data_IF_689340985016
#
_entry.id   IF_689340985016
#
_cell.length_a   1.000
_cell.length_b   1.000
_cell.length_c   1.000
_cell.angle_alpha   90.00
_cell.angle_beta   90.00
_cell.angle_gamma   90.00
#
_symmetry.space_group_name_H-M   'P 1'
#
loop_
_entity.id
_entity.type
_entity.pdbx_description
1 polymer ?
#
# COMPACT_ATOMS: atom_id res chain seq x y z
N UNK A 1 40.16 16.48 -0.77
CA UNK A 1 39.06 15.39 0.03
C UNK A 1 37.91 14.97 -0.43
N UNK A 2 37.53 13.86 -1.45
CA UNK A 2 36.34 13.08 -2.24
C UNK A 2 35.14 12.87 -1.13
N UNK A 3 34.39 14.05 -1.03
CA UNK A 3 32.87 13.63 0.03
C UNK A 3 32.37 12.54 -0.52
N UNK A 4 32.37 10.99 -0.23
CA UNK A 4 31.59 10.03 -0.40
C UNK A 4 30.24 10.19 -0.34
N UNK A 5 29.67 10.82 -1.83
CA UNK A 5 27.94 11.34 -1.82
C UNK A 5 27.54 9.50 -1.23
N UNK A 6 26.55 9.21 -0.29
CA UNK A 6 26.11 8.04 -0.12
C UNK A 6 24.86 7.94 -0.65
N UNK A 7 24.55 7.09 -1.95
CA UNK A 7 23.15 6.63 -2.60
C UNK A 7 22.21 7.22 -1.59
N UNK A 8 21.52 8.36 -1.81
CA UNK A 8 20.55 8.37 -1.81
C UNK A 8 19.13 7.47 -1.69
N UNK A 9 18.30 7.09 -1.07
CA UNK A 9 17.35 5.85 -1.30
C UNK A 9 16.28 7.09 -1.13
N UNK A 10 14.77 6.83 -2.33
CA UNK A 10 13.88 7.14 -2.28
C UNK A 10 12.85 6.59 -1.73
N UNK A 11 11.77 6.61 -1.20
CA UNK A 11 10.62 6.12 -1.19
C UNK A 11 9.49 6.74 -1.15
N UNK A 12 8.29 6.57 -1.93
CA UNK A 12 7.08 7.12 -1.91
C UNK A 12 5.86 6.35 -1.77
N UNK A 13 4.61 6.74 -1.41
CA UNK A 13 3.09 5.82 -0.90
C UNK A 13 2.91 6.92 -2.29
N UNK A 14 1.69 6.21 -2.45
CA UNK A 14 0.37 6.22 -3.07
C UNK A 14 -0.90 5.62 -2.40
N UNK A 15 -2.21 5.97 -2.58
CA UNK A 15 -2.91 5.33 -2.04
C UNK A 15 -4.56 5.80 -1.55
N UNK A 16 -5.19 5.18 -0.63
CA UNK A 16 -5.84 5.58 0.46
C UNK A 16 -5.68 5.59 2.09
N UNK A 17 -6.45 5.35 2.43
CA UNK A 17 -6.25 5.39 4.53
C UNK A 17 -5.79 4.81 5.14
N UNK A 18 -5.52 3.33 3.98
CA UNK A 18 -4.01 2.43 4.52
C UNK A 18 -3.11 2.75 4.89
N UNK A 19 -2.72 3.28 3.53
CA UNK A 19 -1.13 4.26 3.04
C UNK A 19 -0.51 5.37 3.57
N UNK A 20 -2.16 6.50 4.08
CA UNK A 20 -2.06 7.36 4.86
C UNK A 20 -1.51 7.23 6.12
N UNK A 21 -2.25 6.12 7.14
CA UNK A 21 -1.52 5.62 8.34
C UNK A 21 -2.49 6.42 9.08
N UNK A 22 -4.15 6.32 8.78
CA UNK A 22 -5.17 6.93 9.44
C UNK A 22 -5.39 6.11 10.87
N UNK A 23 -4.67 4.62 10.47
CA UNK A 23 -4.74 4.37 12.34
C UNK A 23 -3.36 5.08 13.14
N UNK A 24 -2.43 5.19 13.22
CA UNK A 24 -1.75 5.85 13.82
C UNK A 24 -1.24 6.99 13.74
N UNK A 25 -1.49 8.33 14.29
CA UNK A 25 -0.69 10.04 14.36
C UNK A 25 -0.07 10.23 15.45
N UNK A 26 0.63 11.36 15.26
CA UNK A 26 1.53 12.03 16.27
C UNK A 26 0.98 12.96 17.21
N UNK A 27 1.37 13.54 17.94
CA UNK A 27 1.21 14.60 18.44
C UNK A 27 0.40 15.79 17.99
N UNK A 28 1.22 16.00 17.07
CA UNK A 28 0.88 17.05 16.09
C UNK A 28 -0.22 16.85 14.69
N UNK A 29 -1.01 15.43 14.94
CA UNK A 29 -1.84 14.83 14.17
C UNK A 29 -1.03 14.20 12.56
N UNK A 30 0.31 14.68 12.64
CA UNK A 30 0.88 13.47 11.31
C UNK A 30 0.27 12.39 11.39
N UNK A 31 0.19 11.25 10.05
CA UNK A 31 0.48 10.53 10.01
C UNK A 31 1.80 9.16 10.04
N UNK A 32 1.99 8.22 11.23
CA UNK A 32 2.79 7.77 11.48
C UNK A 32 2.30 6.41 11.25
N UNK A 33 1.73 5.71 9.75
CA UNK A 33 1.57 4.54 10.24
C UNK A 33 2.67 3.66 9.27
N UNK A 34 2.52 2.09 8.87
CA UNK A 34 3.51 1.71 8.33
C UNK A 34 4.56 2.05 7.26
N UNK A 35 4.05 3.14 6.53
CA UNK A 35 4.89 3.57 5.37
C UNK A 35 5.70 4.01 6.03
N UNK A 36 5.85 4.88 6.69
CA UNK A 36 6.50 6.03 8.25
C UNK A 36 7.75 5.00 8.68
N UNK A 37 6.47 4.40 9.36
CA UNK A 37 7.51 3.46 10.60
C UNK A 37 9.15 2.58 9.18
N UNK A 38 8.40 2.07 7.93
CA UNK A 38 9.20 1.49 7.25
C UNK A 38 10.11 2.24 6.54
N UNK A 39 10.55 4.00 6.12
CA UNK A 39 10.95 4.70 5.83
C UNK A 39 12.04 4.83 6.78
N UNK A 40 11.55 4.53 8.30
CA UNK A 40 13.04 4.97 9.19
C UNK A 40 13.07 4.13 9.54
N UNK A 41 13.29 2.68 9.10
CA UNK A 41 13.79 1.26 8.81
C UNK A 41 14.99 1.39 7.98
N UNK A 42 14.95 2.15 6.98
CA UNK A 42 15.69 2.24 5.90
C UNK A 42 17.51 2.19 6.28
N UNK A 43 18.56 1.81 6.01
CA UNK A 43 20.47 1.81 6.47
C UNK A 43 20.28 3.29 5.87
N UNK A 44 20.03 3.76 4.99
CA UNK A 44 20.09 4.80 3.97
C UNK A 44 19.01 5.94 4.64
N UNK A 45 19.95 7.36 4.28
CA UNK A 45 19.42 8.29 4.91
C UNK A 45 18.55 8.77 3.80
N UNK A 46 17.40 8.78 3.35
CA UNK A 46 16.46 8.99 2.16
C UNK A 46 15.12 9.39 2.08
N UNK A 47 14.88 10.24 0.78
CA UNK A 47 14.03 11.13 0.82
C UNK A 47 12.43 10.16 1.08
N UNK A 48 11.38 10.57 1.88
CA UNK A 48 10.13 9.80 1.84
C UNK A 48 9.22 10.79 1.42
N UNK A 49 8.27 10.36 0.57
CA UNK A 49 7.18 11.30 0.15
C UNK A 49 5.92 10.18 0.78
N UNK A 50 5.11 10.30 0.74
CA UNK A 50 3.43 10.03 1.35
C UNK A 50 2.45 11.53 0.46
N UNK A 51 1.99 11.14 -0.80
CA UNK A 51 0.80 11.55 -1.36
C UNK A 51 -0.43 10.76 -1.71
N UNK A 52 -0.65 9.66 -0.33
CA UNK A 52 -2.04 9.09 0.12
C UNK A 52 -3.13 9.97 0.78
N UNK A 53 -4.51 9.58 0.48
CA UNK A 53 -5.61 10.32 0.91
C UNK A 53 -6.67 9.51 1.24
N UNK A 54 -7.32 9.48 2.64
CA UNK A 54 -7.97 8.69 2.93
C UNK A 54 -9.23 8.51 1.99
N UNK A 55 -9.62 7.54 2.04
CA UNK A 55 -10.91 7.53 0.80
C UNK A 55 -10.74 7.64 -0.68
N UNK A 56 -9.38 7.35 -0.78
CA UNK A 56 -9.02 7.66 -2.52
C UNK A 56 -9.18 6.47 -3.01
N UNK A 57 -10.25 6.39 -4.41
CA UNK A 57 -9.73 5.31 -5.21
C UNK A 57 -9.20 5.42 -6.41
N UNK A 58 -9.03 3.96 -7.16
CA UNK A 58 -8.04 3.86 -8.29
C UNK A 58 -7.61 4.78 -9.16
N UNK A 59 -8.78 5.47 -9.76
CA UNK A 59 -8.81 6.93 -10.41
C UNK A 59 -8.57 8.03 -9.66
N UNK A 60 -8.88 8.44 -8.61
CA UNK A 60 -8.21 9.77 -7.94
C UNK A 60 -6.47 9.41 -7.55
N UNK A 61 -5.84 7.70 -7.69
CA UNK A 61 -4.76 7.52 -7.59
C UNK A 61 -3.97 7.72 -8.67
N UNK A 62 -4.35 7.37 -9.86
CA UNK A 62 -4.13 7.73 -11.18
C UNK A 62 -3.71 9.29 -11.52
N UNK A 63 -5.02 9.93 -11.42
CA UNK A 63 -4.80 11.50 -11.96
C UNK A 63 -4.55 12.03 -10.97
N UNK A 64 -4.13 12.43 -9.62
CA UNK A 64 -3.93 12.91 -8.38
C UNK A 64 -2.92 13.13 -7.72
N UNK A 65 -2.28 11.51 -7.65
CA UNK A 65 -1.59 11.04 -6.61
C UNK A 65 -0.30 10.85 -7.73
N UNK A 66 -0.46 9.82 -8.46
CA UNK A 66 0.90 9.61 -9.42
C UNK A 66 1.47 11.31 -10.07
N UNK A 67 0.55 12.26 -10.04
CA UNK A 67 1.48 13.18 -11.09
C UNK A 67 2.75 14.00 -9.82
N UNK A 68 2.21 13.74 -8.91
CA UNK A 68 2.48 14.65 -7.78
C UNK A 68 4.50 13.62 -7.39
N UNK A 69 4.09 11.97 -7.24
CA UNK A 69 5.20 11.27 -7.41
C UNK A 69 6.31 10.75 -8.51
N UNK A 70 5.31 11.12 -9.83
CA UNK A 70 6.37 10.91 -10.79
C UNK A 70 6.98 11.16 -11.30
N UNK A 71 7.29 12.81 -11.20
CA UNK A 71 8.27 13.73 -11.23
C UNK A 71 9.77 13.68 -10.17
N UNK A 72 9.58 12.95 -8.86
CA UNK A 72 10.20 12.64 -8.32
C UNK A 72 10.90 11.28 -8.54
N UNK A 73 10.67 10.15 -9.14
CA UNK A 73 11.21 8.85 -9.86
C UNK A 73 11.68 8.12 -8.50
N UNK A 74 10.99 7.32 -7.42
CA UNK A 74 11.32 6.97 -6.56
C UNK A 74 11.74 5.46 -6.75
N UNK A 75 12.92 5.66 -6.08
CA UNK A 75 13.57 3.70 -6.13
C UNK A 75 12.24 2.98 -5.68
N UNK A 76 11.47 3.09 -4.89
CA UNK A 76 10.20 2.16 -4.45
C UNK A 76 9.37 3.13 -4.48
N UNK A 77 7.88 2.38 -5.09
CA UNK A 77 6.97 3.39 -4.60
C UNK A 77 5.91 2.34 -4.13
N UNK A 78 5.17 2.42 -3.29
CA UNK A 78 3.94 1.44 -2.37
C UNK A 78 2.73 1.96 -3.30
N UNK A 79 1.84 1.14 -3.64
CA UNK A 79 0.29 1.39 -4.23
C UNK A 79 -0.65 0.97 -3.60
N UNK A 80 -1.17 1.71 -2.71
CA UNK A 80 -2.39 0.75 -2.28
C UNK A 80 -3.67 1.51 -2.69
N UNK A 81 -4.24 1.14 -3.48
CA UNK A 81 -5.75 1.46 -3.72
C UNK A 81 -6.34 0.49 -4.54
N UNK A 82 -8.17 0.31 -4.00
CA UNK A 82 -8.67 -0.67 -4.45
C UNK A 82 -9.44 -1.03 -3.84
N UNK A 83 -9.47 -0.85 -1.97
CA UNK A 83 -10.04 -0.96 -0.78
C UNK A 83 -11.51 -0.40 -1.14
N UNK A 84 -11.33 1.76 -1.49
CA UNK A 84 -12.44 2.07 -1.61
C UNK A 84 -12.86 1.44 -2.94
N UNK A 85 -12.50 1.34 -3.78
CA UNK A 85 -13.17 0.82 -5.22
C UNK A 85 -14.64 -0.21 -4.74
N UNK A 86 -14.28 -0.96 -4.55
CA UNK A 86 -14.70 -2.22 -3.94
C UNK A 86 -15.91 -1.60 -3.20
N UNK A 87 -15.84 -0.82 -2.05
CA UNK A 87 -17.01 -0.53 -1.49
C UNK A 87 -18.09 0.49 -1.94
N UNK A 88 -17.90 1.02 -3.26
CA UNK A 88 -19.00 1.73 -4.47
C UNK A 88 -19.96 0.70 -5.10
N UNK A 89 -20.95 1.28 -5.23
CA UNK A 89 -21.54 0.79 -5.92
C UNK A 89 -21.72 -0.10 -6.96
N UNK A 90 -20.90 0.77 -7.68
CA UNK A 90 -21.00 0.58 -8.96
C UNK A 90 -19.29 0.01 -9.81
N UNK A 91 -18.87 -0.81 -8.59
CA UNK A 91 -17.70 -1.78 -8.25
C UNK A 91 -17.31 -2.15 -9.92
N UNK A 92 -16.14 -1.94 -10.33
CA UNK A 92 -15.70 -2.65 -11.57
C UNK A 92 -14.58 -3.01 -11.61
N UNK A 93 -14.62 -4.24 -11.76
CA UNK A 93 -12.64 -4.68 -11.80
C UNK A 93 -11.73 -5.08 -12.85
N UNK A 94 -12.66 -4.29 -14.02
CA UNK A 94 -11.77 -3.78 -15.35
C UNK A 94 -11.34 -2.53 -15.42
N UNK A 95 -12.35 -2.07 -14.91
CA UNK A 95 -12.10 -0.35 -14.54
C UNK A 95 -10.59 -0.30 -13.33
N UNK A 96 -10.84 -0.91 -12.82
CA UNK A 96 -9.95 -0.48 -11.60
C UNK A 96 -8.60 -1.34 -12.21
N UNK A 97 -8.78 -2.60 -12.65
CA UNK A 97 -7.39 -3.12 -13.46
C UNK A 97 -6.87 -1.86 -14.33
N UNK A 98 -7.60 -1.29 -15.40
CA UNK A 98 -7.16 0.17 -16.13
C UNK A 98 -6.58 0.95 -15.33
N UNK A 99 -7.09 1.69 -14.18
CA UNK A 99 -6.05 2.78 -13.44
C UNK A 99 -4.89 2.03 -13.06
N UNK A 100 -5.29 0.90 -12.14
CA UNK A 100 -3.74 0.79 -11.33
C UNK A 100 -2.74 0.64 -12.74
N UNK A 101 -2.93 -0.45 -13.52
CA UNK A 101 -2.08 -0.80 -14.60
C UNK A 101 -1.52 0.06 -15.21
N UNK A 102 -2.06 1.11 -15.47
CA UNK A 102 -1.91 2.75 -15.53
C UNK A 102 -1.00 2.84 -14.71
N UNK A 103 -1.08 3.33 -13.50
CA UNK A 103 -0.25 3.65 -12.93
C UNK A 103 0.89 3.25 -12.09
N UNK A 104 0.80 1.64 -12.30
CA UNK A 104 2.29 0.85 -12.48
C UNK A 104 3.00 1.06 -13.42
N UNK A 105 2.28 1.28 -14.33
CA UNK A 105 3.52 1.16 -15.67
C UNK A 105 4.14 2.50 -15.67
N UNK A 106 3.21 3.42 -15.17
CA UNK A 106 4.25 4.80 -15.57
C UNK A 106 5.25 4.80 -14.13
N UNK A 107 5.08 4.24 -13.21
CA UNK A 107 5.90 4.26 -12.17
C UNK A 107 7.19 3.26 -12.48
N UNK A 108 7.14 2.25 -13.27
CA UNK A 108 7.98 1.53 -13.60
C UNK A 108 8.64 2.05 -14.43
N UNK A 109 8.02 2.58 -15.76
CA UNK A 109 8.65 3.69 -16.61
C UNK A 109 9.78 4.51 -16.65
N UNK A 110 9.51 5.16 -14.78
CA UNK A 110 10.83 5.83 -14.20
C UNK A 110 11.82 5.20 -13.28
N UNK A 111 11.45 3.60 -13.25
CA UNK A 111 12.72 3.16 -13.06
C UNK A 111 12.72 2.37 -11.61
N UNK A 112 11.02 3.24 -10.98
CA UNK A 112 10.51 2.50 -9.34
C UNK A 112 10.45 0.85 -9.71
N UNK A 113 10.87 0.05 -8.35
CA UNK A 113 10.50 -0.63 -7.86
C UNK A 113 8.87 -0.35 -7.42
N UNK A 114 7.79 -0.95 -8.09
CA UNK A 114 6.40 -1.00 -7.48
C UNK A 114 6.02 -2.42 -6.06
N UNK A 115 5.70 -1.05 -5.11
CA UNK A 115 5.08 -2.63 -4.38
C UNK A 115 3.27 -2.55 -3.93
N UNK A 116 2.41 -2.98 -4.27
CA UNK A 116 1.37 -3.30 -3.68
C UNK A 116 0.91 -4.41 -2.63
N UNK A 117 -0.19 -4.68 -2.35
CA UNK A 117 -0.82 -5.61 -1.08
C UNK A 117 -1.99 -5.98 -1.16
N UNK A 118 -1.61 -7.59 -1.32
CA UNK A 118 -2.90 -7.92 -1.78
C UNK A 118 -4.34 -7.32 0.09
N UNK A 119 -5.58 -6.86 -0.43
CA UNK A 119 -6.45 -6.74 0.37
C UNK A 119 -6.40 -8.24 1.51
N UNK A 120 -6.45 -8.10 2.86
CA UNK A 120 -7.04 -9.26 3.78
C UNK A 120 -8.69 -9.91 3.71
N UNK A 121 -9.25 -10.68 3.93
CA UNK A 121 -10.74 -10.49 3.99
C UNK A 121 -11.12 -9.95 4.80
N UNK A 122 -11.32 -8.74 5.32
CA UNK A 122 -12.01 -7.92 6.60
C UNK A 122 -13.20 -8.97 7.28
N UNK A 123 -13.73 -9.70 6.63
CA UNK A 123 -14.45 -10.39 7.52
C UNK A 123 -14.83 -11.27 8.41
N UNK A 124 -12.84 -11.41 9.21
CA UNK A 124 -12.07 -11.73 10.06
C UNK A 124 -12.12 -11.23 10.74
N UNK A 125 -12.24 -10.27 10.81
CA UNK A 125 -12.32 -8.85 12.22
C UNK A 125 -13.73 -7.65 11.61
N UNK A 126 -14.74 -7.86 10.93
CA UNK A 126 -15.99 -7.46 10.69
C UNK A 126 -16.91 -8.55 11.41
N UNK A 127 -17.68 -7.86 12.03
CA UNK A 127 -19.01 -8.52 12.71
C UNK A 127 -20.52 -8.28 11.53
N UNK A 128 -20.27 -8.79 10.19
CA UNK A 128 -21.17 -8.32 9.38
C UNK A 128 -22.08 -9.59 9.43
N UNK A 129 -23.53 -9.50 9.00
CA UNK A 129 -24.81 -10.13 8.54
C UNK A 129 -23.68 -11.52 7.28
N UNK A 130 -24.23 -12.83 7.18
CA UNK A 130 -23.89 -13.62 6.57
C UNK A 130 -23.97 -12.81 4.53
N UNK A 131 -25.07 -12.51 4.76
CA UNK A 131 -25.36 -11.91 2.97
C UNK A 131 -23.92 -10.99 2.73
N UNK A 132 -23.92 -9.80 3.58
CA UNK A 132 -22.64 -8.61 3.39
C UNK A 132 -21.63 -9.51 3.36
N UNK A 133 -21.34 -10.42 3.92
CA UNK A 133 -19.82 -11.31 4.03
C UNK A 133 -19.48 -11.85 2.89
N UNK A 134 -20.56 -12.19 2.19
CA UNK A 134 -20.44 -13.30 0.95
C UNK A 134 -20.06 -11.99 -0.16
N UNK A 135 -20.69 -10.71 0.00
CA UNK A 135 -20.79 -10.13 -0.97
C UNK A 135 -19.45 -9.51 -1.05
N UNK A 136 -18.61 -8.95 0.09
CA UNK A 136 -17.39 -8.31 0.59
C UNK A 136 -16.44 -9.43 0.07
N UNK A 137 -16.30 -10.42 0.36
CA UNK A 137 -15.40 -11.91 0.42
C UNK A 137 -15.13 -11.80 -1.22
N UNK A 138 -16.68 -11.79 -2.10
CA UNK A 138 -16.37 -11.78 -3.91
C UNK A 138 -15.62 -10.61 -4.19
N UNK A 139 -16.02 -9.44 -3.17
CA UNK A 139 -15.39 -8.18 -4.55
C UNK A 139 -13.51 -8.32 -3.72
N UNK A 140 -13.47 -8.67 -2.48
CA UNK A 140 -12.41 -8.60 -2.15
C UNK A 140 -11.22 -9.34 -2.80
N UNK A 141 -11.69 -10.56 -3.29
CA UNK A 141 -11.35 -11.56 -4.38
C UNK A 141 -10.76 -10.84 -5.28
N UNK A 142 -12.01 -10.11 -6.35
CA UNK A 142 -11.74 -9.52 -7.59
C UNK A 142 -10.81 -8.73 -7.66
N UNK A 143 -10.56 -8.25 -6.18
CA UNK A 143 -9.47 -7.01 -6.23
C UNK A 143 -8.24 -7.61 -6.20
N UNK A 144 -8.29 -8.87 -5.64
CA UNK A 144 -6.65 -9.13 -5.42
C UNK A 144 -6.63 -10.08 -6.54
N UNK A 145 -7.48 -11.01 -7.47
CA UNK A 145 -7.58 -11.17 -8.93
C UNK A 145 -6.67 -10.11 -10.22
N UNK A 146 -7.39 -8.76 -9.73
CA UNK A 146 -6.17 -7.73 -10.26
C UNK A 146 -5.01 -7.40 -9.70
N UNK A 147 -5.06 -7.55 -8.63
CA UNK A 147 -3.52 -7.38 -7.85
C UNK A 147 -3.00 -8.60 -8.58
N UNK A 148 -2.67 -9.89 -8.87
CA UNK A 148 -2.38 -10.66 -9.20
C UNK A 148 -2.02 -10.76 -10.07
N UNK A 149 -2.63 -10.25 -11.61
CA UNK A 149 -2.63 -9.74 -12.84
C UNK A 149 -1.47 -8.64 -12.91
N UNK A 150 -1.88 -8.29 -12.71
CA UNK A 150 -1.01 -6.69 -12.35
C UNK A 150 0.36 -7.28 -12.50
N UNK A 151 0.80 -8.16 -11.40
CA UNK A 151 1.86 -8.86 -10.87
C UNK A 151 2.88 -9.69 -12.36
N UNK A 152 2.05 -10.24 -12.68
CA UNK A 152 2.34 -11.00 -13.65
C UNK A 152 2.39 -10.43 -15.01
N UNK A 153 2.13 -9.17 -15.03
CA UNK A 153 1.95 -8.58 -16.26
C UNK A 153 2.94 -7.25 -16.17
N UNK A 154 3.48 -6.95 -15.48
CA UNK A 154 4.35 -5.45 -14.67
C UNK A 154 5.41 -5.79 -14.20
N UNK A 155 5.47 -6.82 -13.37
CA UNK A 155 6.90 -7.07 -12.78
C UNK A 155 6.89 -6.60 -11.64
N UNK A 156 5.49 -6.36 -10.76
CA UNK A 156 5.60 -5.67 -9.50
C UNK A 156 5.40 -6.47 -8.45
N UNK A 157 5.99 -5.74 -7.34
CA UNK A 157 5.89 -7.20 -5.87
C UNK A 157 4.55 -7.16 -5.63
N UNK A 158 4.14 -8.05 -5.01
CA UNK A 158 2.42 -8.20 -4.67
C UNK A 158 2.82 -8.76 -3.01
N UNK A 159 2.56 -8.23 -2.15
CA UNK A 159 2.96 -8.71 -0.54
C UNK A 159 1.36 -9.50 -0.43
N UNK A 160 1.74 -10.69 -0.30
CA UNK A 160 0.90 -11.73 0.35
C UNK A 160 -0.04 -11.24 1.77
N UNK A 161 -1.03 -10.44 2.17
CA UNK A 161 -0.94 -9.77 3.45
C UNK A 161 -1.26 -10.93 4.49
N UNK A 162 -2.34 -12.04 3.83
CA UNK A 162 -2.86 -13.32 4.43
C UNK A 162 -1.31 -14.04 5.05
N UNK A 163 -0.31 -13.73 4.47
CA UNK A 163 1.02 -14.50 4.96
C UNK A 163 1.45 -13.76 5.76
N UNK A 164 1.46 -12.90 6.42
CA UNK A 164 1.80 -11.74 7.36
C UNK A 164 1.21 -12.47 8.73
N UNK A 165 2.53 -12.87 9.55
CA UNK A 165 2.17 -13.47 10.74
C UNK A 165 1.43 -12.26 11.43
N UNK A 166 0.19 -12.88 12.57
CA UNK A 166 -0.83 -11.91 13.29
C UNK A 166 -2.09 -11.16 12.47
N UNK A 167 -1.64 -10.89 11.10
CA UNK A 167 -2.54 -9.88 10.27
C UNK A 167 -4.64 -10.42 10.57
N UNK A 168 -4.57 -11.88 11.21
CA UNK A 168 -6.20 -11.82 11.86
C UNK A 168 -6.34 -11.67 13.47
N UNK A 169 -5.36 -11.56 13.91
CA UNK A 169 -5.19 -11.05 15.02
C UNK A 169 -5.64 -9.31 15.45
N UNK A 170 -6.93 -9.78 15.93
CA UNK A 170 -7.57 -8.08 16.32
C UNK A 170 -6.40 -7.01 16.54
N UNK A 171 -5.61 -7.11 17.67
CA UNK A 171 -4.84 -6.57 18.40
C UNK A 171 -3.79 -6.21 17.69
N UNK A 172 -3.86 -6.29 16.29
CA UNK A 172 -3.09 -5.28 15.69
C UNK A 172 -3.84 -5.17 14.58
N UNK A 173 -5.12 -4.54 14.60
CA UNK A 173 -5.79 -3.24 13.81
C UNK A 173 -6.17 -2.26 14.99
N UNK A 174 -6.73 -1.32 13.86
CA UNK A 174 -6.93 -0.13 14.93
C UNK A 174 -8.19 -0.55 15.02
N UNK A 175 -9.09 0.35 15.80
CA UNK A 175 -10.28 0.11 16.46
C UNK A 175 -11.47 0.13 15.68
N UNK A 176 -11.31 0.29 14.85
CA UNK A 176 -12.08 0.56 13.60
C UNK A 176 -12.08 -0.92 12.50
N UNK A 177 -11.16 -1.47 13.19
CA UNK A 177 -10.77 -2.84 12.18
C UNK A 177 -10.71 -2.76 10.93
N UNK A 178 -10.11 -2.03 10.02
CA UNK A 178 -10.18 -1.47 8.81
C UNK A 178 -8.35 -1.39 8.53
N UNK A 179 -8.26 -0.33 9.35
CA UNK A 179 -6.58 0.20 9.56
C UNK A 179 -5.95 -1.12 10.20
N UNK A 180 -4.81 -0.92 9.55
CA UNK A 180 -3.38 -1.50 10.46
C UNK A 180 -3.52 -0.67 11.44
N UNK A 181 -2.80 -1.41 12.59
CA UNK A 181 -2.59 -0.83 14.03
C UNK A 181 -1.14 -0.79 14.27
N UNK A 182 -0.46 -0.14 15.08
CA UNK A 182 0.95 0.05 15.39
C UNK A 182 1.73 -1.12 15.55
N UNK A 183 0.80 -2.26 15.75
CA UNK A 183 1.31 -3.74 16.55
C UNK A 183 1.53 -4.78 15.17
N UNK A 184 1.01 -3.74 14.14
CA UNK A 184 0.98 -5.17 12.66
C UNK A 184 2.26 -5.32 11.90
N UNK A 185 3.53 -3.98 12.33
CA UNK A 185 4.57 -4.07 11.93
C UNK A 185 5.31 -5.17 11.21
N UNK A 186 5.71 -5.98 10.77
CA UNK A 186 6.29 -6.92 10.62
C UNK A 186 7.59 -6.76 10.63
N UNK A 187 8.30 -5.63 10.79
CA UNK A 187 9.45 -4.93 10.67
C UNK A 187 10.21 -4.76 11.93
N UNK A 188 9.62 -5.05 12.81
CA UNK A 188 10.17 -5.33 14.29
C UNK A 188 11.33 -6.22 14.46
N UNK A 189 12.42 -6.29 13.74
CA UNK A 189 13.16 -7.86 14.11
C UNK A 189 13.73 -8.65 12.97
N UNK A 190 13.51 -8.45 12.09
CA UNK A 190 14.10 -8.95 10.94
C UNK A 190 15.06 -8.81 9.72
N UNK A 191 16.67 -8.95 9.94
CA UNK A 191 17.56 -8.20 9.13
C UNK A 191 17.53 -8.26 7.73
N UNK A 192 17.48 -7.48 6.25
CA UNK A 192 17.91 -7.19 5.38
C UNK A 192 16.51 -8.07 4.73
N UNK A 193 15.61 -7.51 3.97
CA UNK A 193 15.27 -7.63 2.77
C UNK A 193 15.65 -6.96 1.38
N UNK A 194 17.09 -5.81 1.27
CA UNK A 194 17.91 -5.92 0.27
C UNK A 194 18.92 -7.04 0.42
N UNK A 195 19.40 -7.34 -1.02
CA UNK A 195 20.06 -8.05 -1.44
C UNK A 195 21.31 -7.51 -1.35
N UNK A 196 22.51 -7.79 -0.78
CA UNK A 196 23.85 -7.56 -0.56
C UNK A 196 24.41 -7.46 -1.88
N UNK A 197 24.45 -6.58 -2.60
CA UNK A 197 25.31 -5.67 -3.42
C UNK A 197 26.75 -5.53 -3.04
#
# INVERSE_FOLDING_TARGET
MTTLVLPTFTFAVIGDSAAYGTGELDESGNPRGWAWHLSKSFRYEGDYLNHSRPGAQSAEVLNEQLPKVIGFAPDICAVVAGGNDLLRNGFDPALLHKNLRETCHQLKSTGSEVVMFELHDPNQLLRLPRLLKRVLRRRVESVNSVYRKLESELDIILIRTREIEGIHDIRNWHIDRMHPGPRLLPFQGRRSLLPER
#
